data_IF_703903958072
#
_entry.id   IF_703903958072
#
_cell.length_a   1.000
_cell.length_b   1.000
_cell.length_c   1.000
_cell.angle_alpha   90.00
_cell.angle_beta   90.00
_cell.angle_gamma   90.00
#
_symmetry.space_group_name_H-M   'P 1'
#
loop_
_entity.id
_entity.type
_entity.pdbx_description
1 polymer ?
#
# COMPACT_ATOMS: atom_id res chain seq x y z
N UNK A 1 10.34 7.22 -6.71
CA UNK A 1 9.74 6.33 -6.80
C UNK A 1 8.72 6.24 -7.72
N UNK A 2 8.67 5.45 -8.83
CA UNK A 2 7.56 6.11 -9.54
C UNK A 2 6.89 4.68 -9.88
N UNK A 3 5.45 4.89 -8.82
CA UNK A 3 4.54 3.37 -9.15
C UNK A 3 3.60 3.60 -9.76
N UNK A 4 3.55 2.77 -10.88
CA UNK A 4 2.81 2.52 -12.19
C UNK A 4 1.87 2.19 -11.30
N UNK A 5 0.70 3.45 -11.33
CA UNK A 5 -0.89 3.31 -10.37
C UNK A 5 -1.89 2.76 -11.56
N UNK A 6 -2.69 1.57 -11.47
CA UNK A 6 -3.18 1.28 -12.61
C UNK A 6 -4.62 2.49 -12.80
N UNK A 7 -4.83 3.20 -13.94
CA UNK A 7 -5.68 3.89 -14.20
C UNK A 7 -7.12 3.99 -13.80
N UNK A 8 -7.60 2.45 -13.26
CA UNK A 8 -8.80 2.04 -12.95
C UNK A 8 -8.36 1.59 -11.54
N UNK A 9 -7.35 2.78 -11.02
CA UNK A 9 -7.20 2.06 -9.21
C UNK A 9 -7.67 2.88 -8.34
N UNK A 10 -8.98 2.43 -7.81
CA UNK A 10 -9.74 3.20 -6.49
C UNK A 10 -8.73 3.23 -5.74
N UNK A 11 -8.07 2.84 -4.99
CA UNK A 11 -6.97 3.09 -3.29
C UNK A 11 -5.65 3.76 -3.95
N UNK A 12 -5.46 4.62 -4.65
CA UNK A 12 -4.11 5.49 -4.73
C UNK A 12 -3.89 5.92 -3.66
N UNK A 13 -2.14 6.15 -3.40
CA UNK A 13 -1.54 6.71 -2.28
C UNK A 13 -2.42 8.14 -1.60
N UNK A 14 -2.88 8.57 -2.87
CA UNK A 14 -3.98 9.94 -2.27
C UNK A 14 -4.79 9.81 -1.63
N UNK A 15 -5.26 8.81 -2.42
CA UNK A 15 -7.03 8.59 -1.39
C UNK A 15 -6.63 7.95 -0.10
N UNK A 16 -5.61 6.67 0.01
CA UNK A 16 -4.93 5.99 1.13
C UNK A 16 -4.62 7.47 2.50
N UNK A 17 -3.81 8.20 2.03
CA UNK A 17 -3.73 9.38 2.80
C UNK A 17 -4.66 10.57 2.99
N UNK A 18 -5.95 10.38 2.39
CA UNK A 18 -6.98 11.35 2.54
C UNK A 18 -7.65 10.15 3.76
N UNK A 19 -8.10 8.81 3.82
CA UNK A 19 -8.51 8.28 4.49
C UNK A 19 -8.17 8.36 5.95
N UNK A 20 -6.80 8.57 5.61
CA UNK A 20 -5.90 8.29 6.95
C UNK A 20 -5.70 9.89 8.22
N UNK A 21 -5.82 10.81 6.80
CA UNK A 21 -6.21 12.56 7.43
C UNK A 21 -7.59 12.34 7.69
N UNK A 22 -9.09 11.69 7.58
CA UNK A 22 -10.04 12.16 7.45
C UNK A 22 -10.87 11.84 8.70
N UNK A 23 -10.10 11.14 9.80
CA UNK A 23 -10.86 11.07 10.96
C UNK A 23 -12.03 10.46 10.75
N UNK A 24 -12.22 9.55 9.88
CA UNK A 24 -13.50 9.06 10.01
C UNK A 24 -13.77 7.47 10.17
N UNK A 25 -14.98 7.17 10.89
CA UNK A 25 -14.83 5.73 11.20
C UNK A 25 -14.76 4.72 9.92
N UNK A 26 -14.43 3.51 10.01
CA UNK A 26 -13.85 2.98 8.99
C UNK A 26 -15.24 1.98 8.21
N UNK A 27 -16.74 2.70 8.55
CA UNK A 27 -17.65 2.11 8.43
C UNK A 27 -17.90 3.60 7.02
N UNK A 28 -17.69 5.15 7.80
CA UNK A 28 -18.10 5.91 7.19
C UNK A 28 -16.73 6.18 5.51
N UNK A 29 -15.50 5.68 6.07
CA UNK A 29 -15.04 6.08 5.04
C UNK A 29 -15.05 4.79 3.89
N UNK A 30 -15.55 3.23 4.12
CA UNK A 30 -15.87 2.69 3.46
C UNK A 30 -17.02 3.17 2.55
N UNK A 31 -18.10 4.13 3.03
CA UNK A 31 -19.10 4.91 1.98
C UNK A 31 -18.70 5.77 1.11
N UNK A 32 -18.17 6.23 1.56
CA UNK A 32 -17.13 8.10 1.18
C UNK A 32 -16.41 7.32 -0.36
N UNK A 33 -15.66 6.87 0.05
CA UNK A 33 -14.34 5.71 -0.58
C UNK A 33 -14.73 5.30 -1.31
N UNK A 34 -16.44 4.30 -1.22
CA UNK A 34 -16.87 3.48 -2.06
C UNK A 34 -15.72 2.22 -1.91
N UNK A 35 -15.03 1.99 -0.84
CA UNK A 35 -14.55 0.54 -0.87
C UNK A 35 -14.88 -0.50 0.26
N UNK A 36 -14.57 -1.35 0.39
CA UNK A 36 -15.00 -2.43 1.32
C UNK A 36 -14.25 -1.86 2.74
N UNK A 37 -15.32 -1.90 3.83
CA UNK A 37 -14.63 -1.91 5.75
C UNK A 37 -13.76 -2.36 5.66
N UNK A 38 -13.21 -3.80 5.59
CA UNK A 38 -11.91 -4.14 5.48
C UNK A 38 -10.56 -3.28 4.84
N UNK A 39 -10.98 -2.87 3.30
CA UNK A 39 -9.68 -1.73 2.88
C UNK A 39 -9.83 -0.66 3.89
N UNK A 40 -10.97 -0.07 4.02
CA UNK A 40 -10.61 1.44 5.02
C UNK A 40 -10.39 0.97 6.61
N UNK A 41 -9.94 -0.02 7.14
CA UNK A 41 -10.02 -0.37 7.91
C UNK A 41 -8.14 -0.22 8.61
N UNK A 42 -7.93 -1.08 7.54
CA UNK A 42 -6.37 -1.56 6.79
C UNK A 42 -5.67 0.47 7.32
N UNK A 43 -6.39 0.76 6.17
CA UNK A 43 -5.42 1.84 5.94
C UNK A 43 -5.53 3.25 7.03
N UNK A 44 -6.63 3.16 7.57
CA UNK A 44 -6.79 3.95 8.96
C UNK A 44 -5.71 3.77 9.90
N UNK A 45 -5.79 1.99 10.07
CA UNK A 45 -4.81 1.73 11.15
C UNK A 45 -3.18 1.92 10.51
N UNK A 46 -2.79 1.71 9.50
CA UNK A 46 -1.46 1.60 9.16
C UNK A 46 -0.32 3.14 9.33
N UNK A 47 0.46 3.11 9.74
CA UNK A 47 1.74 4.27 9.96
C UNK A 47 2.20 4.83 8.14
N UNK A 48 2.18 3.95 7.26
CA UNK A 48 2.99 4.59 6.37
C UNK A 48 1.55 4.14 4.78
N UNK A 49 1.67 5.15 4.21
CA UNK A 49 0.38 5.34 3.05
C UNK A 49 0.83 4.29 1.73
N UNK A 50 2.36 4.92 1.57
CA UNK A 50 3.06 4.31 0.83
C UNK A 50 3.57 2.78 0.58
N UNK A 51 3.92 2.24 -1.00
CA UNK A 51 3.77 0.93 -0.87
C UNK A 51 5.21 1.02 -0.57
N UNK A 52 5.72 -0.23 0.36
CA UNK A 52 7.22 -0.69 0.79
C UNK A 52 7.98 -1.42 -0.56
N UNK A 53 9.20 -1.51 -0.97
CA UNK A 53 9.94 -2.40 -1.86
C UNK A 53 9.04 -3.46 -1.99
N UNK A 54 9.07 -4.05 -3.38
CA UNK A 54 8.98 -5.40 -3.36
C UNK A 54 10.14 -5.93 -3.17
N UNK A 55 11.16 -5.84 -3.46
CA UNK A 55 13.03 -6.59 -3.06
C UNK A 55 12.67 -7.38 -1.57
N UNK A 56 12.64 -8.48 -1.75
CA UNK A 56 13.01 -8.87 -0.52
C UNK A 56 13.95 -8.35 -0.01
N UNK A 57 13.96 -8.33 1.94
CA UNK A 57 14.82 -7.71 2.72
C UNK A 57 16.40 -9.10 2.67
N UNK A 58 15.91 -10.17 2.44
CA UNK A 58 17.23 -11.27 2.42
C UNK A 58 16.85 -11.93 0.77
N UNK A 59 17.96 -12.14 0.00
CA UNK A 59 17.51 -12.87 -0.96
C UNK A 59 18.55 -13.63 -0.86
N UNK A 60 17.32 -15.26 -1.15
CA UNK A 60 18.30 -16.49 -1.07
C UNK A 60 18.65 -16.98 -2.25
N UNK A 61 20.08 -16.91 -2.68
CA UNK A 61 20.56 -17.16 -3.57
C UNK A 61 21.01 -18.60 -3.61
N UNK A 62 21.45 -19.20 -4.64
CA UNK A 62 22.11 -20.67 -4.69
C UNK A 62 22.99 -20.41 -5.37
N UNK A 63 23.70 -19.16 -5.96
CA UNK A 63 25.07 -19.04 -6.29
C UNK A 63 25.21 -18.25 -5.33
N UNK A 64 27.09 -17.92 -5.17
CA UNK A 64 27.98 -17.37 -4.26
C UNK A 64 28.68 -16.16 -5.31
N UNK A 65 28.66 -15.22 -5.06
CA UNK A 65 28.66 -13.87 -5.03
C UNK A 65 30.12 -14.09 -6.51
N UNK A 66 30.91 -14.98 -5.87
CA UNK A 66 31.88 -15.71 -6.32
C UNK A 66 31.68 -16.47 -8.00
N UNK A 67 30.61 -17.07 -7.65
CA UNK A 67 30.27 -17.93 -8.95
C UNK A 67 29.85 -17.31 -10.00
N UNK A 68 29.38 -15.83 -9.51
CA UNK A 68 28.46 -15.28 -10.61
C UNK A 68 29.22 -14.21 -11.78
N UNK A 69 30.71 -14.50 -11.29
CA UNK A 69 32.07 -13.36 -11.38
C UNK A 69 32.50 -13.92 -13.05
#
# INVERSE_FOLDING_TARGET
MSTRIHPQARTTPKIRQEIKASGLTAHEAAKVFNITKATAAKWLKRDDVQDRSHRAHTLHTTLSAAQEA
#
